data_IF_727547150718
#
_entry.id   IF_727547150718
#
_cell.length_a   1.000
_cell.length_b   1.000
_cell.length_c   1.000
_cell.angle_alpha   90.00
_cell.angle_beta   90.00
_cell.angle_gamma   90.00
#
_symmetry.space_group_name_H-M   'P 1'
#
loop_
_entity.id
_entity.type
_entity.pdbx_description
1 polymer ?
#
# COMPACT_ATOMS: atom_id res chain seq x y z
N UNK A 1 -33.59 -14.40 -17.31
CA UNK A 1 -34.01 -12.95 -17.24
C UNK A 1 -33.64 -12.41 -18.13
N UNK A 2 -34.08 -11.29 -18.83
CA UNK A 2 -33.27 -10.45 -19.85
C UNK A 2 -33.15 -9.13 -19.18
N UNK A 3 -32.40 -9.00 -18.66
CA UNK A 3 -31.56 -7.43 -18.36
C UNK A 3 -31.78 -6.58 -19.13
N UNK A 4 -33.37 -5.56 -18.83
CA UNK A 4 -33.56 -4.45 -19.65
C UNK A 4 -32.63 -3.62 -19.04
N UNK A 5 -31.12 -3.41 -19.84
CA UNK A 5 -30.84 -2.17 -19.37
C UNK A 5 -31.29 -1.27 -20.27
N UNK A 6 -31.57 -0.04 -19.48
CA UNK A 6 -32.17 1.31 -20.25
C UNK A 6 -30.88 2.17 -20.89
N UNK A 7 -31.68 2.45 -22.38
CA UNK A 7 -30.63 3.23 -23.19
C UNK A 7 -31.46 4.79 -23.44
N UNK A 8 -29.89 5.73 -22.71
CA UNK A 8 -30.66 6.85 -22.60
C UNK A 8 -29.76 7.79 -24.01
N UNK A 9 -30.78 8.59 -25.05
CA UNK A 9 -30.33 8.76 -26.02
C UNK A 9 -30.73 10.57 -25.67
N UNK A 10 -29.27 11.51 -26.39
CA UNK A 10 -29.40 12.58 -26.76
C UNK A 10 -29.56 13.85 -25.04
N UNK A 11 -30.06 14.47 -25.07
CA UNK A 11 -30.47 15.32 -23.86
C UNK A 11 -31.03 14.52 -22.60
N UNK A 12 -31.10 13.50 -22.68
CA UNK A 12 -32.38 12.35 -21.39
C UNK A 12 -31.01 11.69 -21.50
N UNK A 13 -29.94 11.11 -22.16
CA UNK A 13 -28.28 10.88 -22.08
C UNK A 13 -27.50 11.94 -20.75
N UNK A 14 -27.49 12.92 -21.60
CA UNK A 14 -26.47 13.86 -20.64
C UNK A 14 -27.16 14.53 -19.34
N UNK A 15 -28.60 14.87 -19.10
CA UNK A 15 -29.55 15.04 -17.64
C UNK A 15 -28.38 13.69 -16.90
N UNK A 16 -29.08 12.37 -17.04
CA UNK A 16 -28.70 11.12 -16.56
C UNK A 16 -27.07 11.02 -16.14
N UNK A 17 -26.18 11.25 -17.37
CA UNK A 17 -25.08 11.57 -17.36
C UNK A 17 -24.34 12.67 -15.98
N UNK A 18 -25.27 13.87 -15.87
CA UNK A 18 -24.85 14.88 -15.07
C UNK A 18 -25.38 14.43 -13.42
N UNK A 19 -26.46 13.60 -13.70
CA UNK A 19 -26.99 13.27 -12.19
C UNK A 19 -26.05 12.27 -11.77
N UNK A 20 -25.75 11.06 -12.36
CA UNK A 20 -24.49 10.13 -11.74
C UNK A 20 -23.37 10.82 -11.85
N UNK A 21 -22.66 11.81 -12.25
CA UNK A 21 -21.72 12.46 -12.25
C UNK A 21 -21.76 13.77 -10.85
N UNK A 22 -23.11 13.54 -10.40
CA UNK A 22 -23.36 14.74 -9.53
C UNK A 22 -22.31 14.54 -8.33
N UNK A 23 -21.48 15.26 -7.44
CA UNK A 23 -20.09 15.20 -7.05
C UNK A 23 -20.91 14.37 -5.60
N UNK A 24 -20.24 12.90 -5.25
CA UNK A 24 -20.11 12.33 -4.26
C UNK A 24 -20.37 13.38 -2.92
N UNK A 25 -21.42 12.84 -1.52
CA UNK A 25 -21.37 14.01 -0.44
C UNK A 25 -19.77 13.97 0.01
N UNK A 26 -19.46 15.41 0.42
CA UNK A 26 -18.32 15.67 1.11
C UNK A 26 -18.26 14.75 1.79
N UNK A 27 -16.77 14.58 2.22
CA UNK A 27 -16.20 13.60 3.53
C UNK A 27 -17.47 14.21 4.56
N UNK A 28 -17.43 12.99 5.12
CA UNK A 28 -18.27 12.50 6.53
C UNK A 28 -17.71 13.27 7.53
N UNK A 29 -17.91 14.28 8.24
CA UNK A 29 -17.70 15.16 9.42
C UNK A 29 -16.95 14.38 10.43
N UNK A 30 -17.97 13.27 11.12
CA UNK A 30 -17.73 11.88 12.11
C UNK A 30 -16.51 11.37 11.67
N UNK A 31 -16.17 10.65 10.34
CA UNK A 31 -14.92 9.86 9.76
C UNK A 31 -14.14 11.16 10.30
N UNK A 32 -14.15 12.24 9.96
CA UNK A 32 -12.76 13.18 9.72
C UNK A 32 -12.06 13.17 11.23
N UNK A 33 -13.29 13.46 12.38
CA UNK A 33 -13.09 13.66 13.47
C UNK A 33 -12.20 12.40 13.91
N UNK A 34 -12.53 10.90 13.55
CA UNK A 34 -12.03 10.18 14.52
C UNK A 34 -10.93 9.59 13.87
N UNK A 35 -10.34 10.06 12.40
CA UNK A 35 -8.99 9.51 12.07
C UNK A 35 -8.42 10.71 12.50
N UNK A 36 -8.67 12.07 12.70
CA UNK A 36 -8.07 12.80 12.97
C UNK A 36 -7.44 12.79 14.90
N UNK A 37 -8.52 12.00 15.24
CA UNK A 37 -8.57 11.45 17.23
C UNK A 37 -7.09 10.71 16.92
N UNK A 38 -7.42 8.74 15.83
CA UNK A 38 -6.67 8.11 15.88
C UNK A 38 -5.08 8.92 15.53
N UNK A 39 -5.01 9.67 14.32
CA UNK A 39 -3.75 10.16 13.94
C UNK A 39 -3.11 11.51 15.29
N UNK A 40 -3.34 11.68 15.95
CA UNK A 40 -3.21 12.62 16.99
C UNK A 40 -2.49 11.25 18.41
N UNK A 41 -3.26 10.46 18.38
CA UNK A 41 -3.01 9.53 19.62
C UNK A 41 -2.27 8.54 19.19
N UNK A 42 -2.07 8.31 17.77
CA UNK A 42 -0.98 7.08 17.23
C UNK A 42 0.38 8.03 17.74
N UNK A 43 0.41 9.10 16.85
CA UNK A 43 1.80 10.51 16.92
C UNK A 43 2.16 10.39 18.81
N UNK A 44 1.54 10.32 19.77
CA UNK A 44 1.84 10.79 21.08
C UNK A 44 1.78 9.59 21.75
N UNK A 45 1.37 8.66 21.56
CA UNK A 45 1.68 7.36 22.30
C UNK A 45 2.17 6.57 21.87
N UNK A 46 2.17 6.67 20.74
CA UNK A 46 3.09 5.23 19.95
C UNK A 46 2.19 3.88 19.80
N UNK A 47 3.10 3.02 20.00
CA UNK A 47 2.33 1.49 20.03
C UNK A 47 1.31 0.98 21.00
N UNK A 48 1.35 1.89 22.23
CA UNK A 48 0.03 2.07 22.92
C UNK A 48 -1.33 2.30 22.79
N UNK A 49 -1.09 3.53 21.61
CA UNK A 49 -2.54 3.81 20.84
C UNK A 49 -2.56 2.46 19.59
N UNK A 50 -1.78 2.13 18.62
CA UNK A 50 -1.67 1.50 18.23
C UNK A 50 -2.34 -0.27 18.40
N UNK A 51 -2.08 -0.29 20.22
CA UNK A 51 -2.62 -1.59 20.78
C UNK A 51 -4.13 -1.21 21.24
N UNK A 52 -4.36 -0.11 21.63
CA UNK A 52 -5.60 0.20 21.59
C UNK A 52 -7.03 0.20 20.80
N UNK A 53 -6.21 0.72 19.49
CA UNK A 53 -7.14 1.10 18.48
C UNK A 53 -7.08 -0.36 17.82
N UNK A 54 -6.26 -1.12 17.71
CA UNK A 54 -6.46 -2.65 16.97
C UNK A 54 -7.38 -3.22 18.09
N UNK A 55 -7.29 -3.44 19.42
CA UNK A 55 -8.63 -4.19 20.05
C UNK A 55 -10.25 -3.11 19.65
N UNK A 56 -10.03 -1.80 19.71
CA UNK A 56 -11.18 -1.39 19.53
C UNK A 56 -11.90 -1.69 18.17
N UNK A 57 -11.13 -1.61 16.87
CA UNK A 57 -11.20 -2.21 15.69
C UNK A 57 -11.38 -3.30 15.04
N UNK A 58 -10.26 -4.25 15.81
CA UNK A 58 -10.39 -5.80 15.28
C UNK A 58 -10.47 -6.48 16.14
N UNK A 59 -10.98 -7.75 16.19
CA UNK A 59 -10.91 -8.87 16.78
C UNK A 59 -10.27 -9.26 17.77
N UNK A 60 -8.24 -9.28 16.97
CA UNK A 60 -7.46 -9.87 18.20
C UNK A 60 -6.18 -8.83 18.01
N UNK A 61 -5.34 -8.67 19.32
CA UNK A 61 -4.72 -7.75 19.12
C UNK A 61 -3.19 -8.68 19.03
N UNK A 62 -2.46 -8.64 18.58
CA UNK A 62 -0.88 -9.79 18.20
C UNK A 62 -0.20 -9.12 19.21
N UNK A 63 0.99 -10.22 19.82
CA UNK A 63 1.73 -9.52 20.69
C UNK A 63 2.69 -8.67 20.15
N UNK A 64 3.11 -9.62 19.07
CA UNK A 64 3.89 -8.52 18.33
C UNK A 64 3.23 -7.57 17.02
N UNK A 65 3.13 -6.53 16.64
CA UNK A 65 2.55 -6.40 14.96
C UNK A 65 3.48 -6.53 14.22
N UNK A 66 5.14 -6.41 14.65
CA UNK A 66 6.05 -7.06 13.29
C UNK A 66 6.34 -8.57 12.98
N UNK A 67 5.82 -8.90 12.08
CA UNK A 67 6.40 -10.70 12.05
C UNK A 67 7.66 -10.55 11.94
N UNK A 68 8.02 -11.90 12.90
CA UNK A 68 9.28 -12.58 12.69
C UNK A 68 9.77 -13.68 11.17
N UNK A 69 10.94 -13.59 10.86
CA UNK A 69 11.36 -14.35 9.73
C UNK A 69 10.60 -15.91 10.08
N UNK A 70 10.33 -16.45 11.31
CA UNK A 70 9.91 -17.68 11.11
C UNK A 70 8.64 -17.75 10.70
N UNK A 71 7.78 -16.81 11.14
CA UNK A 71 6.79 -16.54 10.58
C UNK A 71 6.27 -16.40 8.99
N UNK A 72 7.70 -15.46 8.61
CA UNK A 72 7.07 -15.09 7.20
C UNK A 72 7.49 -16.55 6.39
N UNK A 73 8.42 -17.20 6.75
CA UNK A 73 8.99 -18.44 6.11
C UNK A 73 7.50 -19.50 5.97
N UNK A 74 6.86 -19.84 7.28
CA UNK A 74 5.81 -20.46 7.20
C UNK A 74 5.01 -20.31 6.82
N UNK A 75 4.41 -18.90 6.48
CA UNK A 75 3.75 -18.98 5.30
C UNK A 75 3.96 -18.87 4.41
N UNK A 76 4.81 -18.60 3.55
CA UNK A 76 5.33 -19.02 2.43
C UNK A 76 5.17 -20.32 1.97
N UNK A 77 5.75 -21.45 3.41
CA UNK A 77 5.58 -22.44 2.81
C UNK A 77 4.17 -23.11 2.59
N UNK A 78 3.40 -22.65 3.58
CA UNK A 78 1.95 -22.39 3.45
C UNK A 78 1.38 -22.37 2.37
N UNK A 79 1.53 -21.61 1.44
CA UNK A 79 1.15 -20.93 0.49
C UNK A 79 1.30 -22.76 -1.05
N UNK A 80 0.25 -22.69 -1.38
CA UNK A 80 -0.01 -23.69 -2.45
C UNK A 80 0.82 -23.67 -3.93
N UNK A 81 1.11 -24.78 -4.40
CA UNK A 81 2.25 -24.44 -5.74
C UNK A 81 1.44 -24.11 -7.04
N UNK A 82 0.54 -24.01 -7.05
CA UNK A 82 -0.41 -23.02 -7.80
C UNK A 82 -0.54 -21.67 -7.56
N UNK A 83 -0.86 -21.13 -6.15
CA UNK A 83 -0.87 -20.13 -5.74
C UNK A 83 0.35 -19.16 -6.08
N UNK A 84 1.74 -20.37 -5.73
CA UNK A 84 2.94 -19.66 -6.22
C UNK A 84 3.58 -19.24 -7.55
N UNK A 85 2.74 -20.15 -8.57
CA UNK A 85 2.84 -20.09 -9.84
C UNK A 85 2.50 -18.35 -10.46
N UNK A 86 0.96 -18.74 -10.16
CA UNK A 86 0.23 -16.75 -10.74
C UNK A 86 0.74 -16.10 -9.89
N UNK A 87 1.50 -16.01 -8.61
CA UNK A 87 2.00 -14.51 -7.87
C UNK A 87 3.37 -14.89 -8.43
N UNK A 88 3.94 -15.47 -8.72
CA UNK A 88 5.37 -15.31 -9.53
C UNK A 88 5.35 -14.81 -10.89
N UNK A 89 4.41 -15.28 -12.14
CA UNK A 89 4.36 -14.90 -13.18
C UNK A 89 3.64 -14.03 -12.88
N UNK A 90 3.16 -12.98 -12.28
CA UNK A 90 2.44 -11.82 -11.58
C UNK A 90 3.47 -10.65 -11.25
N UNK A 91 4.35 -10.85 -10.68
CA UNK A 91 5.69 -10.59 -9.90
C UNK A 91 6.43 -10.13 -11.27
N UNK A 92 6.99 -11.33 -11.78
CA UNK A 92 7.46 -10.92 -13.31
C UNK A 92 7.23 -10.04 -13.99
N UNK A 93 5.75 -10.54 -14.56
CA UNK A 93 5.55 -9.10 -15.14
C UNK A 93 5.68 -7.76 -15.48
N UNK A 94 5.05 -7.56 -13.68
CA UNK A 94 4.92 -6.35 -12.98
C UNK A 94 6.43 -5.82 -12.78
N UNK A 95 7.71 -6.67 -12.25
CA UNK A 95 9.18 -5.99 -12.43
C UNK A 95 9.42 -6.01 -14.00
N UNK A 96 9.23 -6.47 -14.94
CA UNK A 96 9.79 -6.15 -16.21
C UNK A 96 9.46 -4.77 -16.62
N UNK A 97 8.14 -4.60 -16.04
CA UNK A 97 7.23 -3.51 -16.98
C UNK A 97 7.89 -2.00 -16.10
N UNK A 98 8.21 -2.63 -14.86
CA UNK A 98 8.46 -1.27 -13.98
C UNK A 98 9.95 -1.04 -13.99
N UNK A 99 11.26 -2.08 -14.49
CA UNK A 99 12.25 -1.90 -14.84
C UNK A 99 12.19 -1.20 -16.47
N UNK A 100 11.64 -1.44 -17.16
CA UNK A 100 11.70 -0.55 -18.50
C UNK A 100 10.94 0.78 -18.29
N UNK A 101 10.28 0.97 -17.56
CA UNK A 101 9.88 2.16 -17.32
C UNK A 101 10.70 3.55 -16.32
N UNK A 102 11.35 2.43 -15.64
CA UNK A 102 12.76 3.22 -15.07
C UNK A 102 13.74 3.66 -16.01
N UNK A 103 14.08 2.68 -16.73
CA UNK A 103 15.14 2.33 -18.05
C UNK A 103 14.80 3.90 -18.44
N UNK A 104 13.81 4.19 -18.61
CA UNK A 104 13.00 5.46 -19.64
C UNK A 104 13.56 7.07 -19.40
N UNK A 105 13.70 6.64 -17.38
CA UNK A 105 13.76 7.98 -17.10
C UNK A 105 14.89 8.04 -16.79
N UNK A 106 15.76 9.45 -17.87
CA UNK A 106 16.63 9.73 -17.76
C UNK A 106 17.17 10.96 -17.17
N UNK A 107 18.73 10.96 -16.30
CA UNK A 107 19.11 12.14 -15.53
C UNK A 107 19.50 13.09 -16.99
N UNK A 108 19.22 14.83 -16.70
CA UNK A 108 19.35 15.86 -17.51
C UNK A 108 20.63 16.81 -17.21
N UNK A 109 21.46 16.88 -17.96
CA UNK A 109 22.73 17.20 -17.79
C UNK A 109 23.07 18.28 -19.13
N UNK A 110 23.29 19.49 -18.45
CA UNK A 110 23.98 20.59 -19.52
C UNK A 110 24.76 21.12 -19.10
N UNK A 111 25.41 20.99 -19.97
CA UNK A 111 27.06 22.19 -19.88
C UNK A 111 26.72 23.50 -20.57
N UNK A 112 26.76 24.70 -19.86
CA UNK A 112 26.26 26.23 -20.42
C UNK A 112 27.79 26.69 -19.92
N UNK A 113 28.69 27.92 -20.64
CA UNK A 113 29.90 28.70 -20.04
C UNK A 113 30.71 28.53 -19.60
N UNK A 114 30.96 26.94 -19.46
CA UNK A 114 32.07 26.31 -18.07
C UNK A 114 31.29 25.59 -16.92
N UNK A 115 29.72 26.21 -16.99
CA UNK A 115 29.18 25.21 -15.79
C UNK A 115 28.18 24.23 -16.28
N UNK A 116 28.48 23.20 -16.09
CA UNK A 116 27.39 22.05 -15.57
C UNK A 116 26.08 22.01 -14.22
N UNK A 117 25.13 21.77 -14.87
CA UNK A 117 23.36 22.18 -14.50
C UNK A 117 22.99 20.78 -14.98
N UNK A 118 21.92 20.51 -14.06
CA UNK A 118 21.32 18.97 -14.29
C UNK A 118 20.07 18.65 -12.69
N UNK A 119 19.70 17.42 -13.15
CA UNK A 119 18.33 17.13 -12.63
C UNK A 119 18.89 15.58 -12.68
N UNK A 120 19.08 15.41 -11.12
CA UNK A 120 19.19 14.01 -11.04
C UNK A 120 17.81 13.06 -10.31
N UNK A 121 17.34 11.94 -10.62
CA UNK A 121 16.66 10.98 -9.72
C UNK A 121 17.30 9.66 -8.59
N UNK A 122 16.57 10.25 -7.40
CA UNK A 122 17.02 9.41 -6.72
C UNK A 122 15.57 8.37 -5.61
N UNK A 123 16.08 6.78 -5.65
CA UNK A 123 14.51 6.98 -4.69
C UNK A 123 14.75 7.49 -3.26
N UNK A 124 13.29 7.69 -2.38
CA UNK A 124 13.44 7.66 -1.40
C UNK A 124 13.97 6.68 -0.51
N UNK A 125 14.33 6.90 1.04
CA UNK A 125 14.95 5.71 1.66
C UNK A 125 13.89 4.77 2.14
N UNK A 126 12.76 5.31 2.95
CA UNK A 126 11.81 4.49 2.94
C UNK A 126 10.07 4.23 2.64
N UNK A 127 9.66 3.49 2.32
CA UNK A 127 8.12 3.38 1.98
C UNK A 127 7.55 2.11 2.65
N UNK A 128 6.32 2.69 3.20
CA UNK A 128 5.17 1.76 3.59
C UNK A 128 4.26 1.64 2.47
N UNK A 129 3.93 0.63 2.83
CA UNK A 129 2.72 -0.14 1.52
C UNK A 129 1.73 -0.69 2.18
N UNK A 130 0.75 -0.30 1.70
CA UNK A 130 -0.54 -0.06 2.85
C UNK A 130 -1.27 -1.45 2.12
N UNK A 131 -1.91 -2.33 2.61
CA UNK A 131 -2.33 -3.84 1.93
C UNK A 131 -4.06 -3.72 2.51
N UNK A 132 -5.16 -3.04 2.12
CA UNK A 132 -6.74 -3.16 2.39
C UNK A 132 -6.63 -4.54 3.14
N UNK A 133 -7.04 -4.54 4.38
CA UNK A 133 -8.22 -5.85 4.43
C UNK A 133 -9.24 -6.15 4.20
N UNK A 134 -9.95 -7.23 3.76
CA UNK A 134 -11.01 -7.69 3.12
C UNK A 134 -11.43 -9.42 3.54
N UNK A 135 -12.42 -9.34 2.54
CA UNK A 135 -13.07 -10.99 3.14
C UNK A 135 -11.93 -12.01 1.96
N UNK A 136 -11.24 -11.53 1.25
CA UNK A 136 -10.38 -11.60 0.35
C UNK A 136 -9.45 -11.51 0.14
N UNK A 137 -7.71 -12.29 0.25
CA UNK A 137 -6.56 -11.70 0.25
C UNK A 137 -6.55 -10.61 -0.87
N UNK A 138 -5.08 -9.64 -0.97
CA UNK A 138 -4.93 -8.77 -1.96
C UNK A 138 -3.39 -8.81 -2.55
N UNK A 139 -3.15 -9.65 -2.58
CA UNK A 139 -1.62 -10.09 -2.74
C UNK A 139 -0.88 -8.78 -4.21
N UNK A 140 -2.22 -8.83 -5.35
CA UNK A 140 -2.06 -7.85 -6.53
C UNK A 140 -1.44 -6.30 -5.93
N UNK A 141 -2.10 -5.75 -4.81
CA UNK A 141 -1.57 -4.82 -4.52
C UNK A 141 -0.23 -5.12 -3.72
N UNK A 142 0.23 -5.75 -3.13
CA UNK A 142 1.33 -5.85 -2.73
C UNK A 142 2.40 -5.81 -3.36
N UNK A 143 2.31 -6.68 -4.61
CA UNK A 143 2.93 -6.41 -5.61
C UNK A 143 3.54 -5.23 -6.62
N UNK A 144 2.04 -4.27 -6.96
CA UNK A 144 2.09 -3.71 -7.42
C UNK A 144 2.80 -2.34 -6.92
N UNK A 145 2.82 -2.14 -5.09
CA UNK A 145 3.33 -0.56 -4.63
C UNK A 145 5.16 -1.49 -4.24
N UNK A 146 5.43 -2.58 -3.94
CA UNK A 146 6.07 -3.05 -3.61
C UNK A 146 7.55 -3.56 -4.62
N UNK A 147 7.10 -3.84 -5.45
CA UNK A 147 8.08 -3.97 -6.96
C UNK A 147 8.32 -2.43 -7.02
N UNK A 148 7.20 -1.92 -7.32
CA UNK A 148 7.52 -0.67 -7.65
C UNK A 148 8.99 0.46 -7.46
N UNK A 149 8.34 0.07 -5.59
CA UNK A 149 9.60 0.27 -4.96
C UNK A 149 11.12 0.37 -5.06
N UNK A 150 11.24 -1.13 -5.16
CA UNK A 150 11.82 -2.24 -4.76
C UNK A 150 13.27 -1.92 -6.32
N UNK A 151 12.58 -1.56 -7.32
CA UNK A 151 13.21 -1.55 -8.62
C UNK A 151 13.19 -0.35 -8.62
N UNK A 152 12.83 1.18 -8.09
CA UNK A 152 13.29 2.14 -7.68
C UNK A 152 14.93 1.89 -7.20
N UNK A 153 14.83 0.89 -6.17
CA UNK A 153 15.82 1.02 -5.36
C UNK A 153 15.54 1.61 -3.89
N UNK A 154 14.58 1.44 -3.34
CA UNK A 154 14.29 1.69 -2.40
C UNK A 154 15.27 1.02 -1.11
N UNK A 155 15.65 1.11 -0.45
CA UNK A 155 16.29 -0.07 0.66
C UNK A 155 15.40 0.02 1.41
N UNK A 156 14.37 0.35 2.52
CA UNK A 156 13.84 -0.19 3.16
C UNK A 156 11.89 -0.01 2.72
N UNK A 157 11.56 -1.16 2.67
CA UNK A 157 10.28 -1.47 2.00
C UNK A 157 9.72 -2.22 3.31
N UNK A 158 8.10 -1.52 3.82
CA UNK A 158 7.26 -2.06 4.93
C UNK A 158 6.47 -2.05 4.38
N UNK A 159 5.50 -3.13 4.51
CA UNK A 159 4.20 -4.00 3.96
C UNK A 159 3.29 -3.63 5.66
N UNK A 160 2.05 -3.04 5.88
CA UNK A 160 0.98 -2.99 6.46
C UNK A 160 -0.24 -4.00 5.73
N UNK A 161 -0.53 -4.73 6.51
CA UNK A 161 -2.16 -5.35 6.53
C UNK A 161 -2.62 -5.89 7.71
N UNK A 162 -4.20 -5.53 7.94
CA UNK A 162 -4.96 -5.75 9.18
C UNK A 162 -4.90 -6.85 9.58
N UNK A 163 -5.16 -8.21 8.11
CA UNK A 163 -4.70 -9.81 8.07
C UNK A 163 -3.99 -9.88 7.31
N UNK A 164 -2.58 -10.18 7.42
CA UNK A 164 -1.96 -11.14 6.64
C UNK A 164 -1.81 -12.39 6.53
N UNK A 165 -2.58 -12.43 5.10
CA UNK A 165 -2.18 -13.73 4.40
C UNK A 165 -1.45 -14.51 4.01
N UNK A 166 -1.48 -15.70 3.90
CA UNK A 166 -0.26 -16.32 3.29
C UNK A 166 0.20 -16.16 2.04
N UNK A 167 -0.91 -15.36 1.11
CA UNK A 167 -0.43 -14.98 -0.54
C UNK A 167 0.26 -13.56 -0.40
N UNK A 168 -0.40 -13.02 0.94
CA UNK A 168 0.21 -11.49 0.95
C UNK A 168 1.50 -11.57 1.54
N UNK A 169 1.80 -12.10 2.29
CA UNK A 169 2.88 -12.56 2.61
C UNK A 169 4.00 -12.90 1.96
N UNK A 170 3.94 -13.77 1.12
CA UNK A 170 4.36 -14.43 0.11
C UNK A 170 4.96 -13.36 -1.17
N UNK A 171 3.43 -13.04 -1.53
CA UNK A 171 3.80 -11.42 -2.49
C UNK A 171 4.78 -10.43 -2.21
N UNK A 172 4.34 -10.29 -1.16
CA UNK A 172 5.22 -9.17 -0.49
C UNK A 172 6.91 -9.62 -0.27
N UNK A 173 7.08 -10.37 -0.16
CA UNK A 173 8.39 -11.44 0.36
C UNK A 173 8.94 -11.18 -1.72
N UNK A 174 8.25 -11.86 -2.11
CA UNK A 174 8.95 -11.63 -4.10
C UNK A 174 8.99 -10.10 -4.33
N UNK A 175 7.75 -9.34 -3.70
CA UNK A 175 8.34 -7.48 -4.29
C UNK A 175 9.56 -7.26 -3.61
N UNK A 176 10.02 -7.78 -2.63
CA UNK A 176 11.38 -7.09 -1.70
C UNK A 176 10.77 -6.15 -0.92
N UNK A 177 9.94 -6.66 -0.15
CA UNK A 177 9.59 -6.20 1.50
C UNK A 177 10.16 -6.82 2.19
N UNK A 178 10.91 -5.73 3.33
CA UNK A 178 11.42 -6.27 4.46
C UNK A 178 10.82 -6.34 5.83
N UNK A 179 9.41 -5.77 5.98
CA UNK A 179 8.86 -6.14 7.41
C UNK A 179 7.61 -5.99 6.90
N UNK A 180 7.21 -6.51 8.11
CA UNK A 180 5.63 -7.07 7.53
C UNK A 180 4.75 -6.73 9.16
N UNK A 181 3.75 -5.98 8.76
CA UNK A 181 2.97 -5.35 10.07
C UNK A 181 1.84 -5.96 9.50
N UNK A 182 0.98 -6.57 10.83
CA UNK A 182 -0.26 -6.92 10.92
C UNK A 182 -1.04 -5.97 11.53
N UNK A 183 -0.93 -4.99 10.72
CA UNK A 183 -1.75 -3.44 11.14
C UNK A 183 -2.44 -2.66 10.07
N UNK A 184 -3.49 -2.01 10.28
CA UNK A 184 -4.49 -2.17 9.68
C UNK A 184 -5.25 -0.36 9.57
N UNK A 185 -6.17 0.11 8.78
CA UNK A 185 -6.89 0.79 9.00
C UNK A 185 -5.74 2.33 9.53
N UNK A 186 -6.42 3.89 9.80
CA UNK A 186 -6.04 4.77 9.88
C UNK A 186 -4.44 4.83 10.95
N UNK A 187 -4.60 3.84 11.75
CA UNK A 187 -3.99 3.54 12.80
C UNK A 187 -2.39 3.28 12.07
N UNK A 188 -2.98 2.30 11.39
CA UNK A 188 -1.51 1.71 10.43
C UNK A 188 -0.46 2.80 9.49
N UNK A 189 -1.63 3.84 9.16
CA UNK A 189 -1.13 5.02 8.40
C UNK A 189 -0.68 5.99 8.62
N UNK A 190 -1.24 6.41 10.24
CA UNK A 190 -0.10 6.70 11.14
C UNK A 190 0.97 6.66 11.60
N UNK A 191 1.12 5.36 11.92
CA UNK A 191 1.86 4.55 12.42
C UNK A 191 3.37 4.74 11.60
N UNK A 192 3.15 4.72 10.30
CA UNK A 192 3.84 4.76 9.07
C UNK A 192 4.41 6.45 9.03
N UNK A 193 3.97 7.30 8.80
CA UNK A 193 3.52 8.56 8.86
C UNK A 193 4.50 9.36 9.76
N UNK A 194 4.31 9.33 11.02
CA UNK A 194 4.98 9.30 12.46
C UNK A 194 6.12 8.71 13.17
N UNK A 195 6.02 7.21 12.86
CA UNK A 195 6.90 6.31 13.36
C UNK A 195 6.13 6.11 14.57
N UNK A 196 6.58 4.70 15.11
CA UNK A 196 6.27 4.16 16.74
C UNK A 196 7.79 3.43 16.83
N UNK A 197 7.38 3.10 18.10
CA UNK A 197 8.30 2.00 18.79
C UNK A 197 8.74 1.28 17.90
N UNK A 198 7.73 0.18 17.77
CA UNK A 198 7.68 -0.78 16.46
C UNK A 198 7.90 -0.57 14.90
N UNK A 199 7.38 0.62 14.54
CA UNK A 199 6.87 1.40 13.46
C UNK A 199 7.65 2.30 12.94
N UNK A 200 8.81 2.23 12.34
CA UNK A 200 9.64 2.91 11.44
C UNK A 200 8.83 3.86 10.79
N UNK A 201 9.04 5.57 11.07
CA UNK A 201 8.37 6.69 10.29
C UNK A 201 9.05 6.44 8.59
N UNK A 202 8.33 6.37 7.46
CA UNK A 202 8.80 6.38 5.82
C UNK A 202 8.62 7.28 5.82
N UNK A 203 9.18 7.84 4.25
CA UNK A 203 9.31 9.27 3.56
C UNK A 203 7.79 9.20 3.11
N UNK A 204 7.37 7.61 2.41
CA UNK A 204 6.12 7.98 1.07
C UNK A 204 5.23 6.83 1.86
N UNK A 205 3.82 6.49 1.53
CA UNK A 205 3.42 5.55 2.06
C UNK A 205 2.24 5.53 0.10
N UNK A 206 2.14 4.57 -0.02
CA UNK A 206 0.83 3.72 -1.17
C UNK A 206 0.26 2.91 -0.23
N UNK A 207 -0.75 2.82 -1.09
CA UNK A 207 -1.72 1.68 -0.93
C UNK A 207 -2.97 1.80 -2.01
#
# INVERSE_FOLDING_TARGET
MSLNLPIYESEQALEKLSALHAPRQALDSEVSATVSNVIAAVRDKGDTALKEFTQKFSKEVPESFLLTKSQIQQAIDSVSPEAKQVIDAAAENIRIFAEATLAAIQPVHLNRQGFEVGLDWKPVERVGCYVPGGRYPLPSTALMTAITAHVAGVPNISLTCPALKNEVIYAGSKAGVSRFYQLGGAQAVAALAYGTESVPKVDKIFG
#
